data_IF_301062959052
#
_entry.id   IF_301062959052
#
_cell.length_a   1.000
_cell.length_b   1.000
_cell.length_c   1.000
_cell.angle_alpha   90.00
_cell.angle_beta   90.00
_cell.angle_gamma   90.00
#
_symmetry.space_group_name_H-M   'P 1'
#
loop_
_entity.id
_entity.type
_entity.pdbx_description
1 polymer ?
#
# COMPACT_ATOMS: atom_id res chain seq x y z
N UNK A 1 -62.63 45.44 11.98
CA UNK A 1 -62.23 43.90 12.12
C UNK A 1 -60.40 43.55 11.40
N UNK A 2 -59.26 43.77 12.17
CA UNK A 2 -58.15 43.86 12.22
C UNK A 2 -57.85 41.81 11.83
N UNK A 3 -57.26 41.44 11.04
CA UNK A 3 -56.88 40.17 10.96
C UNK A 3 -54.97 40.39 10.99
N UNK A 4 -55.30 39.24 12.15
CA UNK A 4 -53.42 39.10 12.67
C UNK A 4 -53.21 38.04 11.94
N UNK A 5 -52.39 38.15 10.94
CA UNK A 5 -51.68 37.14 10.37
C UNK A 5 -50.34 36.24 11.00
N UNK A 6 -50.67 35.23 11.93
CA UNK A 6 -49.77 35.09 12.59
C UNK A 6 -48.64 33.82 11.63
N UNK A 7 -47.31 34.73 11.49
CA UNK A 7 -46.04 33.50 10.36
C UNK A 7 -45.33 33.16 11.54
N UNK A 8 -45.50 31.69 10.52
CA UNK A 8 -44.77 30.31 11.89
C UNK A 8 -43.24 30.06 11.02
N UNK A 9 -42.30 30.53 11.41
CA UNK A 9 -41.07 30.30 11.76
C UNK A 9 -40.51 29.07 11.49
N UNK A 10 -40.61 28.35 10.58
CA UNK A 10 -39.65 27.01 10.62
C UNK A 10 -38.66 26.82 10.69
N UNK A 11 -37.47 26.61 11.72
CA UNK A 11 -36.36 26.90 12.20
C UNK A 11 -36.26 25.53 11.71
N UNK A 12 -35.53 25.16 10.69
CA UNK A 12 -34.63 24.14 9.86
C UNK A 12 -33.25 23.92 10.81
N UNK A 13 -33.26 23.04 11.77
CA UNK A 13 -31.97 22.50 12.27
C UNK A 13 -31.43 21.73 11.25
N UNK A 14 -30.00 22.26 10.78
CA UNK A 14 -29.19 21.91 9.79
C UNK A 14 -28.17 20.89 11.19
N UNK A 15 -28.54 19.64 10.69
CA UNK A 15 -27.22 18.85 11.63
C UNK A 15 -26.32 18.68 10.93
N UNK A 16 -25.13 19.51 10.96
CA UNK A 16 -23.93 19.47 10.85
C UNK A 16 -23.14 18.39 11.23
N UNK A 17 -23.15 16.99 10.48
CA UNK A 17 -22.69 15.83 10.94
C UNK A 17 -21.34 15.85 11.22
N UNK A 18 -20.14 15.66 11.88
CA UNK A 18 -19.05 15.86 12.10
C UNK A 18 -18.37 15.01 11.39
N UNK A 19 -17.67 15.47 10.78
CA UNK A 19 -16.79 14.47 9.37
C UNK A 19 -15.94 14.37 10.78
N UNK A 20 -15.41 13.16 10.61
CA UNK A 20 -14.31 12.31 11.03
C UNK A 20 -13.30 12.53 10.18
N UNK A 21 -12.35 13.00 10.44
CA UNK A 21 -10.77 13.19 10.07
C UNK A 21 -10.72 11.45 10.18
N UNK A 22 -9.73 11.38 8.92
CA UNK A 22 -9.17 10.07 9.02
C UNK A 22 -8.17 9.89 9.75
N UNK A 23 -7.95 8.67 10.57
CA UNK A 23 -6.81 8.61 11.45
C UNK A 23 -5.54 7.99 10.56
N UNK A 24 -4.63 8.75 11.07
CA UNK A 24 -3.13 8.57 10.53
C UNK A 24 -2.18 7.25 11.03
N UNK A 25 -1.55 6.80 10.33
CA UNK A 25 -1.21 5.36 11.22
C UNK A 25 0.13 5.71 10.54
N UNK A 26 1.88 5.18 10.70
CA UNK A 26 2.77 4.88 10.37
C UNK A 26 3.28 3.34 10.36
N UNK A 27 3.73 3.31 9.49
CA UNK A 27 4.21 1.48 8.92
C UNK A 27 5.07 1.28 10.13
N UNK A 28 4.65 0.08 10.51
CA UNK A 28 5.93 -0.36 11.48
C UNK A 28 6.52 -1.28 10.62
N UNK A 29 7.70 -0.59 10.81
CA UNK A 29 8.90 -1.41 9.90
C UNK A 29 9.30 -3.14 10.69
N UNK A 30 8.78 -3.29 11.70
CA UNK A 30 9.14 -4.52 12.27
C UNK A 30 8.02 -5.90 11.65
N UNK A 31 7.28 -5.19 11.47
CA UNK A 31 6.13 -5.99 11.44
C UNK A 31 5.30 -5.37 9.56
N UNK A 32 6.05 -5.52 8.82
CA UNK A 32 6.00 -4.92 7.31
C UNK A 32 6.78 -5.88 6.89
N UNK A 33 6.10 -6.95 5.96
CA UNK A 33 6.38 -7.67 4.38
C UNK A 33 6.06 -7.43 3.44
N UNK A 34 6.89 -6.97 2.20
CA UNK A 34 6.58 -6.64 1.17
C UNK A 34 7.14 -7.88 0.00
N UNK A 35 6.30 -9.28 -0.09
CA UNK A 35 7.39 -10.16 -0.51
C UNK A 35 7.06 -10.05 -2.57
N UNK A 36 7.74 -10.32 -3.05
CA UNK A 36 7.44 -11.08 -4.58
C UNK A 36 7.71 -12.20 -5.18
N UNK A 37 7.28 -12.68 -5.86
CA UNK A 37 7.13 -14.08 -6.81
C UNK A 37 7.31 -13.75 -8.02
N UNK A 38 8.21 -14.46 -9.27
CA UNK A 38 8.28 -14.52 -10.29
C UNK A 38 8.46 -15.97 -10.73
N UNK A 39 7.75 -16.42 -12.26
CA UNK A 39 7.91 -17.63 -12.42
C UNK A 39 9.63 -17.73 -13.16
N UNK A 40 10.21 -18.88 -12.52
CA UNK A 40 11.56 -19.41 -13.05
C UNK A 40 11.58 -19.76 -14.30
N UNK A 41 11.64 -19.52 -15.27
CA UNK A 41 12.22 -20.52 -16.00
C UNK A 41 11.09 -22.29 -16.38
N UNK A 42 9.56 -21.85 -15.57
CA UNK A 42 9.25 -23.03 -15.66
C UNK A 42 8.98 -24.05 -14.83
N UNK A 43 9.92 -23.62 -13.67
CA UNK A 43 10.29 -25.12 -12.64
C UNK A 43 10.03 -25.08 -11.44
N UNK A 44 9.85 -23.29 -10.85
CA UNK A 44 9.55 -22.56 -10.03
C UNK A 44 8.86 -21.41 -9.83
N UNK A 45 8.52 -21.17 -8.89
CA UNK A 45 8.89 -19.54 -8.72
C UNK A 45 9.75 -19.20 -7.71
N UNK A 46 10.79 -18.05 -7.98
CA UNK A 46 11.59 -17.10 -7.55
C UNK A 46 11.20 -16.33 -6.01
N UNK A 47 11.52 -16.23 -5.20
CA UNK A 47 10.76 -15.46 -4.25
C UNK A 47 11.63 -14.36 -3.57
N UNK A 48 11.36 -13.44 -3.19
CA UNK A 48 12.15 -12.75 -2.15
C UNK A 48 11.39 -11.30 -1.33
N UNK A 49 11.56 -10.89 -0.77
CA UNK A 49 11.15 -9.51 -0.19
C UNK A 49 12.40 -8.03 0.04
N UNK A 50 11.38 -7.10 0.04
CA UNK A 50 11.99 -6.10 0.88
C UNK A 50 12.18 -6.04 2.26
N UNK A 51 12.94 -5.53 3.02
CA UNK A 51 13.54 -5.56 4.78
C UNK A 51 12.84 -4.20 5.00
N UNK A 52 13.33 -3.02 4.08
CA UNK A 52 13.08 -1.99 4.95
C UNK A 52 12.14 -0.91 4.46
N UNK A 53 10.87 -1.12 4.93
CA UNK A 53 9.74 -0.63 4.44
C UNK A 53 9.28 0.51 5.58
N UNK A 54 8.97 1.41 4.79
CA UNK A 54 8.17 2.57 5.75
C UNK A 54 7.20 3.51 4.53
N UNK A 55 6.52 4.09 5.65
CA UNK A 55 5.20 4.97 4.24
C UNK A 55 4.31 5.37 5.94
N UNK A 56 3.08 5.99 5.28
CA UNK A 56 2.14 6.03 6.27
C UNK A 56 0.71 5.75 5.14
N UNK A 57 -0.40 5.81 6.01
CA UNK A 57 -1.51 5.27 6.16
C UNK A 57 -2.38 6.11 6.41
N UNK A 58 -3.50 6.84 5.78
CA UNK A 58 -4.40 7.87 6.21
C UNK A 58 -5.64 6.82 6.01
N UNK A 59 -6.31 6.15 7.23
CA UNK A 59 -7.41 5.43 7.00
C UNK A 59 -8.51 6.49 7.29
N UNK A 60 -9.83 6.36 6.58
CA UNK A 60 -10.88 6.71 7.22
C UNK A 60 -12.08 5.68 6.85
N UNK A 61 -12.24 4.85 8.05
CA UNK A 61 -13.15 3.88 8.27
C UNK A 61 -14.84 4.48 8.06
N UNK A 62 -14.87 5.05 8.19
CA UNK A 62 -16.43 5.66 7.70
C UNK A 62 -16.80 5.70 6.13
N UNK A 63 -15.82 6.10 4.82
CA UNK A 63 -15.55 5.93 3.82
C UNK A 63 -14.29 6.01 3.53
N UNK A 64 -14.08 4.45 3.47
CA UNK A 64 -12.41 3.88 2.88
C UNK A 64 -11.91 4.64 1.84
N UNK A 65 -13.27 5.57 0.98
CA UNK A 65 -12.75 5.94 -0.97
C UNK A 65 -11.73 6.89 -0.20
N UNK A 66 -11.71 7.96 0.59
CA UNK A 66 -11.35 9.01 1.18
C UNK A 66 -9.84 8.90 1.97
N UNK A 67 -9.35 7.24 2.07
CA UNK A 67 -7.92 6.97 2.78
C UNK A 67 -6.90 6.87 1.45
N UNK A 68 -5.69 7.41 2.26
CA UNK A 68 -4.13 7.51 1.28
C UNK A 68 -3.43 6.43 1.73
N UNK A 69 -3.02 6.36 1.10
CA UNK A 69 -1.56 5.03 1.42
C UNK A 69 0.00 5.53 0.28
N UNK A 70 0.97 6.21 1.15
CA UNK A 70 1.85 6.36 0.80
C UNK A 70 3.27 5.39 1.44
N UNK A 71 3.96 4.40 0.37
CA UNK A 71 4.67 3.56 1.19
C UNK A 71 5.91 3.81 -0.18
N UNK A 72 7.02 3.77 0.86
CA UNK A 72 8.76 3.43 0.38
C UNK A 72 9.40 2.21 0.76
N UNK A 73 9.92 1.58 0.07
CA UNK A 73 11.06 0.55 0.19
C UNK A 73 12.41 1.14 -0.08
N UNK A 74 13.49 0.70 0.28
CA UNK A 74 14.82 0.77 -0.07
C UNK A 74 14.94 -0.59 -0.94
N UNK A 75 15.48 0.03 -2.24
CA UNK A 75 15.58 -0.83 -3.31
C UNK A 75 16.56 -2.06 -2.68
N UNK A 76 17.80 -1.23 -2.11
CA UNK A 76 19.01 -1.94 -1.48
C UNK A 76 18.53 -3.28 -0.29
N UNK A 77 17.48 -2.84 0.06
CA UNK A 77 17.08 -4.13 0.99
C UNK A 77 16.41 -5.32 0.35
N UNK A 78 16.11 -5.64 -0.78
CA UNK A 78 16.04 -6.93 -1.51
C UNK A 78 16.57 -7.96 -0.80
N UNK A 79 16.02 -9.12 -0.33
CA UNK A 79 16.66 -10.65 0.26
C UNK A 79 15.67 -11.53 -0.77
N UNK A 80 16.22 -12.74 -1.10
CA UNK A 80 15.37 -13.35 -1.73
C UNK A 80 16.86 -15.27 -0.92
N UNK A 81 17.33 -15.37 0.09
CA UNK A 81 17.78 -15.72 0.84
C UNK A 81 18.79 -16.25 0.07
N UNK A 82 19.43 -15.68 -1.06
CA UNK A 82 20.72 -15.74 -1.44
C UNK A 82 21.64 -14.42 -1.79
N UNK A 83 22.60 -14.28 -1.49
CA UNK A 83 23.28 -13.32 -1.21
C UNK A 83 24.13 -12.75 -2.52
N UNK A 84 24.42 -13.64 -3.89
CA UNK A 84 24.52 -13.54 -5.11
C UNK A 84 23.48 -13.22 -5.64
N UNK A 85 22.61 -13.72 -5.70
CA UNK A 85 21.13 -13.15 -6.71
C UNK A 85 20.83 -11.89 -5.15
N UNK A 86 20.90 -11.80 -4.04
CA UNK A 86 20.63 -10.22 -3.89
C UNK A 86 21.74 -9.44 -4.57
N UNK A 87 22.71 -9.50 -4.84
CA UNK A 87 23.97 -8.04 -4.64
C UNK A 87 23.48 -8.33 -6.41
N UNK A 88 22.93 -9.71 -7.00
CA UNK A 88 22.71 -9.32 -8.44
C UNK A 88 21.36 -8.42 -8.92
N UNK A 89 20.47 -8.40 -8.05
CA UNK A 89 19.32 -7.60 -8.10
C UNK A 89 19.23 -6.51 -7.61
N UNK A 90 20.47 -5.82 -7.29
CA UNK A 90 21.02 -4.62 -6.59
C UNK A 90 21.57 -3.82 -7.72
N UNK A 91 22.32 -4.47 -8.63
CA UNK A 91 23.01 -4.05 -9.89
C UNK A 91 21.86 -3.34 -10.76
N UNK A 92 22.55 -2.70 -12.22
CA UNK A 92 22.02 -1.70 -12.84
C UNK A 92 21.05 -2.83 -14.22
N UNK A 93 21.34 -4.29 -13.84
CA UNK A 93 20.57 -5.49 -14.68
C UNK A 93 19.13 -5.11 -14.05
N UNK A 94 18.93 -5.20 -12.78
CA UNK A 94 17.44 -5.20 -12.31
C UNK A 94 17.40 -3.91 -11.42
N UNK A 95 17.15 -3.73 -10.12
CA UNK A 95 16.82 -2.15 -9.37
C UNK A 95 17.54 -1.23 -8.97
N UNK A 96 19.00 -1.72 -9.77
CA UNK A 96 20.20 -0.68 -10.25
C UNK A 96 20.22 0.53 -8.77
N UNK A 97 20.31 -0.19 -7.54
CA UNK A 97 19.75 0.42 -6.17
C UNK A 97 20.57 1.34 -5.77
N UNK A 98 22.04 1.83 -6.33
CA UNK A 98 22.98 2.77 -6.34
C UNK A 98 22.39 4.10 -7.11
N UNK A 99 21.73 4.22 -8.34
CA UNK A 99 21.02 5.34 -9.04
C UNK A 99 19.38 5.65 -8.49
N UNK A 100 18.80 4.68 -7.93
CA UNK A 100 17.28 4.33 -8.00
C UNK A 100 17.15 3.69 -6.37
N UNK A 101 17.53 4.68 -5.19
CA UNK A 101 17.62 3.50 -3.84
C UNK A 101 16.21 4.02 -3.23
N UNK A 102 15.17 4.29 -3.94
CA UNK A 102 13.74 4.24 -3.49
C UNK A 102 12.96 3.40 -4.64
N UNK A 103 12.03 2.57 -4.02
CA UNK A 103 10.94 2.09 -5.17
C UNK A 103 9.55 2.78 -4.13
N UNK A 104 8.61 3.43 -4.55
CA UNK A 104 7.78 3.99 -3.94
C UNK A 104 6.42 3.56 -4.45
N UNK A 105 5.61 3.56 -3.51
CA UNK A 105 3.49 3.31 -3.90
C UNK A 105 2.98 4.94 -3.48
N UNK A 106 2.03 4.94 -4.48
CA UNK A 106 1.32 6.37 -3.25
C UNK A 106 0.16 5.87 -4.55
N UNK A 107 -0.91 5.58 -3.41
CA UNK A 107 -2.60 5.50 -4.26
C UNK A 107 -2.71 6.93 -4.42
N UNK A 108 -3.97 6.49 -5.78
CA UNK A 108 -4.77 7.63 -6.47
C UNK A 108 -6.02 7.56 -6.46
N UNK A 109 -6.36 5.87 -6.14
CA UNK A 109 -8.06 6.57 -5.65
C UNK A 109 -7.87 4.78 -5.28
N UNK A 110 -9.40 4.67 -4.13
CA UNK A 110 -9.06 3.37 -3.49
C UNK A 110 -11.06 3.05 -3.82
N UNK A 111 -11.67 2.46 -3.79
CA UNK A 111 -12.58 1.41 -4.61
C UNK A 111 -12.89 0.40 -3.66
N UNK A 112 -13.81 0.26 -2.61
CA UNK A 112 -14.67 -0.52 -1.80
C UNK A 112 -15.39 -1.30 -2.37
N UNK A 113 -14.65 -2.82 -2.17
CA UNK A 113 -15.08 -4.03 -2.85
C UNK A 113 -15.93 -4.81 -1.75
N UNK A 114 -16.07 -4.58 -0.52
CA UNK A 114 -16.64 -5.33 0.48
C UNK A 114 -16.36 -4.21 1.73
N UNK A 115 -16.74 -5.36 3.11
CA UNK A 115 -16.82 -4.87 4.38
C UNK A 115 -15.18 -4.36 4.83
N UNK A 116 -14.68 -5.39 4.52
CA UNK A 116 -12.87 -5.23 4.72
C UNK A 116 -12.36 -5.26 3.72
N UNK A 117 -12.53 -4.87 2.61
CA UNK A 117 -12.20 -5.19 1.86
C UNK A 117 -12.19 -4.24 0.50
N UNK A 118 -11.25 -3.45 -0.53
CA UNK A 118 -10.90 -2.54 -1.36
C UNK A 118 -10.20 -2.92 -2.58
N UNK A 119 -10.29 -2.36 -3.95
CA UNK A 119 -8.66 -1.76 -4.74
C UNK A 119 -8.29 -1.21 -4.37
N UNK A 120 -7.43 -0.76 -4.33
CA UNK A 120 -6.21 0.43 -3.80
C UNK A 120 -5.71 0.49 -5.27
N UNK A 121 -5.75 1.67 -6.36
CA UNK A 121 -5.03 1.96 -7.24
C UNK A 121 -3.90 2.82 -6.83
N UNK A 122 -2.62 2.89 -7.09
CA UNK A 122 -1.65 3.87 -6.97
C UNK A 122 -0.57 3.41 -7.95
N UNK A 123 0.24 4.79 -8.03
CA UNK A 123 1.25 5.37 -9.11
C UNK A 123 2.49 4.05 -8.12
N UNK A 124 2.93 3.01 -8.80
CA UNK A 124 4.34 2.65 -8.22
C UNK A 124 5.72 2.72 -8.88
N UNK A 125 6.60 3.56 -8.73
CA UNK A 125 7.60 4.27 -8.69
C UNK A 125 8.85 3.18 -8.50
N UNK A 126 9.44 2.50 -9.88
CA UNK A 126 10.24 1.69 -10.20
C UNK A 126 11.22 2.14 -11.35
N UNK A 127 12.57 2.00 -10.76
CA UNK A 127 13.64 2.46 -11.85
C UNK A 127 13.56 3.95 -12.50
N UNK A 128 12.56 5.22 -11.43
CA UNK A 128 12.48 6.23 -12.18
C UNK A 128 11.63 6.16 -12.71
N UNK A 129 10.68 5.10 -13.58
CA UNK A 129 9.35 4.94 -13.77
C UNK A 129 8.16 4.58 -13.29
N UNK A 130 7.24 5.90 -13.66
CA UNK A 130 5.95 5.27 -12.51
C UNK A 130 4.87 4.92 -13.74
N UNK A 131 4.16 4.17 -12.86
CA UNK A 131 3.12 3.41 -13.40
C UNK A 131 1.81 3.07 -12.31
N UNK A 132 0.43 3.29 -13.50
CA UNK A 132 -0.08 2.56 -11.96
C UNK A 132 -0.40 1.09 -11.62
N UNK A 133 -0.61 0.54 -10.43
CA UNK A 133 -0.35 -0.47 -10.15
C UNK A 133 -2.02 -0.64 -9.31
N UNK A 134 -2.58 -1.69 -9.07
CA UNK A 134 -3.85 -1.79 -8.78
C UNK A 134 -3.90 -2.97 -7.59
N UNK A 135 -3.73 -2.75 -6.15
CA UNK A 135 -3.79 -4.03 -5.19
C UNK A 135 -5.11 -4.41 -5.09
N UNK A 136 -5.46 -5.37 -4.11
CA UNK A 136 -6.62 -5.87 -3.56
C UNK A 136 -6.28 -6.09 -2.19
N UNK A 137 -6.72 -5.19 -1.18
CA UNK A 137 -6.16 -5.08 -0.08
C UNK A 137 -7.79 -5.49 0.83
N UNK A 138 -7.14 -6.01 1.95
CA UNK A 138 -7.68 -6.89 3.10
C UNK A 138 -7.52 -5.77 4.29
N UNK A 139 -8.18 -5.15 4.57
CA UNK A 139 -8.45 -4.79 6.51
C UNK A 139 -8.11 -5.91 7.21
N UNK A 140 -7.28 -6.07 7.74
CA UNK A 140 -7.28 -7.51 9.13
C UNK A 140 -8.29 -6.85 10.12
N UNK A 141 -7.84 -6.00 11.25
CA UNK A 141 -7.99 -5.72 12.66
C UNK A 141 -7.52 -4.08 12.53
N UNK A 142 -8.26 -3.55 13.61
CA UNK A 142 -7.52 -2.61 14.93
C UNK A 142 -7.94 -2.88 16.11
N UNK A 143 -6.45 -2.58 16.81
CA UNK A 143 -7.02 -2.75 18.27
C UNK A 143 -5.60 -2.06 19.03
N UNK A 144 -6.31 -1.68 20.39
CA UNK A 144 -4.54 -1.19 20.73
C UNK A 144 -3.98 -3.01 21.78
N UNK A 145 -2.56 -2.56 22.15
CA UNK A 145 -1.68 -3.51 22.09
C UNK A 145 -2.14 -4.15 23.44
N UNK A 146 -2.32 -5.47 23.52
CA UNK A 146 -2.29 -6.08 24.60
C UNK A 146 -1.40 -6.07 25.73
N UNK A 147 -0.30 -5.27 26.11
CA UNK A 147 0.43 -4.59 26.56
C UNK A 147 0.35 -3.75 26.49
N UNK A 148 -0.16 -2.93 26.21
CA UNK A 148 -0.05 -1.10 26.22
C UNK A 148 -0.59 -0.72 25.40
N UNK A 149 -2.48 -0.38 26.10
CA UNK A 149 -4.05 0.22 25.61
C UNK A 149 -3.31 1.54 25.13
N UNK A 150 -2.54 2.24 25.43
CA UNK A 150 -2.20 3.71 24.81
C UNK A 150 -1.64 3.63 22.90
N UNK A 151 -1.13 2.07 22.67
CA UNK A 151 -0.66 1.80 21.13
C UNK A 151 -1.63 1.63 20.71
N UNK A 152 -2.14 2.00 19.92
CA UNK A 152 -3.58 1.71 18.63
C UNK A 152 -2.20 0.86 16.92
N UNK A 153 -2.71 -0.22 16.55
CA UNK A 153 -2.10 -1.11 15.63
C UNK A 153 -3.68 -1.39 14.86
N UNK A 154 -3.19 -0.70 13.84
CA UNK A 154 -3.86 -1.41 12.34
C UNK A 154 -3.03 -2.41 11.63
N UNK A 155 -3.40 -3.49 11.03
CA UNK A 155 -3.26 -4.42 9.96
C UNK A 155 -4.23 -4.85 8.60
N UNK A 156 -2.86 -5.15 7.22
CA UNK A 156 -3.22 -4.90 6.21
C UNK A 156 -3.12 -5.83 5.84
N UNK A 157 -3.53 -6.66 4.77
CA UNK A 157 -2.65 -7.26 3.75
C UNK A 157 -3.39 -7.08 2.42
N UNK A 158 -2.38 -7.31 1.22
CA UNK A 158 -2.63 -6.89 -0.04
C UNK A 158 -1.89 -8.08 -1.24
N UNK A 159 -2.74 -8.09 -2.05
CA UNK A 159 -2.07 -8.72 -2.83
C UNK A 159 -2.18 -8.16 -4.41
N UNK A 160 -1.36 -8.43 -5.88
CA UNK A 160 -1.41 -7.71 -6.85
C UNK A 160 -0.38 -8.30 -8.10
N UNK A 161 0.19 -7.73 -8.78
CA UNK A 161 0.91 -7.79 -9.88
C UNK A 161 0.98 -6.88 -10.54
N UNK A 162 2.56 -6.96 -11.12
CA UNK A 162 2.46 -6.01 -12.25
C UNK A 162 4.05 -6.74 -13.22
N UNK A 163 4.16 -6.08 -14.07
CA UNK A 163 5.00 -6.39 -15.36
C UNK A 163 6.39 -5.64 -14.87
N UNK A 164 7.43 -6.65 -14.93
CA UNK A 164 8.96 -5.66 -14.16
C UNK A 164 9.30 -5.10 -15.81
N UNK A 165 8.91 -5.91 -17.52
CA UNK A 165 9.33 -5.33 -18.31
C UNK A 165 8.57 -3.90 -18.43
N UNK A 166 8.04 -3.06 -18.00
CA UNK A 166 7.05 -2.08 -17.62
C UNK A 166 7.35 -0.70 -17.15
N UNK A 167 8.54 -1.54 -16.27
CA UNK A 167 9.26 -0.39 -15.19
C UNK A 167 10.78 -0.74 -15.90
N UNK A 168 10.97 -0.71 -17.11
CA UNK A 168 12.73 -1.42 -17.44
C UNK A 168 13.38 -2.43 -16.82
N UNK A 169 12.85 -3.25 -16.11
CA UNK A 169 13.36 -4.42 -15.89
C UNK A 169 13.96 -5.36 -17.21
N UNK A 170 14.41 -4.95 -18.05
CA UNK A 170 15.20 -5.96 -19.17
C UNK A 170 15.29 -7.06 -19.15
N UNK A 171 16.39 -7.39 -18.86
CA UNK A 171 16.97 -8.47 -18.11
C UNK A 171 16.52 -9.75 -17.66
N UNK A 172 15.03 -9.52 -17.18
CA UNK A 172 14.54 -10.72 -16.35
C UNK A 172 13.96 -12.33 -17.93
N UNK A 173 13.90 -11.98 -18.93
CA UNK A 173 13.75 -12.82 -20.07
C UNK A 173 15.49 -13.53 -20.33
N UNK A 174 16.40 -12.83 -20.21
CA UNK A 174 18.12 -13.23 -20.29
C UNK A 174 17.93 -14.95 -19.08
N UNK A 175 17.70 -14.15 -17.76
CA UNK A 175 17.84 -15.36 -16.36
C UNK A 175 16.29 -16.17 -17.13
N UNK A 176 15.87 -16.29 -17.79
CA UNK A 176 14.14 -17.57 -17.75
C UNK A 176 13.71 -16.57 -16.71
N UNK A 177 13.52 -15.54 -16.49
CA UNK A 177 12.47 -14.99 -15.60
C UNK A 177 11.17 -14.57 -16.40
N UNK A 178 9.54 -14.77 -15.21
CA UNK A 178 8.67 -14.11 -16.49
C UNK A 178 8.74 -12.64 -16.10
N UNK A 179 8.12 -11.97 -17.26
CA UNK A 179 7.77 -10.80 -17.02
C UNK A 179 7.38 -10.08 -15.56
N UNK A 180 5.50 -11.15 -15.17
CA UNK A 180 4.68 -11.04 -14.55
C UNK A 180 5.64 -10.96 -13.26
N UNK A 181 5.65 -9.78 -11.77
CA UNK A 181 6.03 -10.18 -10.65
C UNK A 181 4.21 -10.08 -9.84
N UNK A 182 4.33 -10.64 -9.21
CA UNK A 182 3.18 -11.28 -8.24
C UNK A 182 3.67 -10.34 -6.96
N UNK A 183 2.59 -9.51 -5.88
CA UNK A 183 3.05 -9.26 -4.39
C UNK A 183 2.37 -9.75 -3.72
N UNK A 184 3.13 -9.69 -2.48
CA UNK A 184 2.39 -10.65 -1.62
C UNK A 184 2.61 -9.79 0.19
N UNK A 185 1.71 -8.75 0.55
CA UNK A 185 1.99 -7.61 1.28
C UNK A 185 0.99 -7.77 2.43
N UNK A 186 1.83 -7.55 3.54
CA UNK A 186 0.94 -7.48 4.88
C UNK A 186 2.02 -6.79 5.79
N UNK A 187 1.00 -5.78 6.43
CA UNK A 187 1.58 -4.76 7.09
C UNK A 187 1.26 -4.59 8.39
N UNK A 188 1.82 -3.90 9.59
CA UNK A 188 1.02 -3.18 10.50
C UNK A 188 1.52 -2.31 10.52
N UNK A 189 0.41 -0.85 11.33
CA UNK A 189 1.20 0.55 11.09
C UNK A 189 -0.05 1.26 12.29
N UNK A 190 0.55 1.80 12.96
CA UNK A 190 0.88 2.30 14.38
C UNK A 190 0.09 3.62 14.14
N UNK A 191 -0.93 4.35 14.65
CA UNK A 191 -1.89 5.14 14.84
C UNK A 191 -0.90 6.20 15.62
N UNK A 192 -0.97 7.57 15.26
CA UNK A 192 -0.53 8.56 15.55
C UNK A 192 -0.96 9.55 16.20
#
# INVERSE_FOLDING_TARGET
MKRLILATAVAGMFMTGAAFAADSYEIDPTHAWVGFKTNHAGWTKAHGAFKAVSGTISFDKADVTKSTVEIALEAASVDTNDEKRNTHLKSPDFLNAEEFPQITFKSTSIEKTGDKTAKVTGDLTLLGTSKPVVLDVTWNAESALPWDANTIKTGFSATGSFSGADFGIAKMADFGIGPDIALDIDVEAIKK
#
